data_IF_206938501295
#
_entry.id   IF_206938501295
#
_cell.length_a   1.000
_cell.length_b   1.000
_cell.length_c   1.000
_cell.angle_alpha   90.00
_cell.angle_beta   90.00
_cell.angle_gamma   90.00
#
_symmetry.space_group_name_H-M   'P 1'
#
loop_
_entity.id
_entity.type
_entity.pdbx_description
1 polymer ?
#
# COMPACT_ATOMS: atom_id res chain seq x y z
N UNK A 1 -7.79 25.32 0.20
CA UNK A 1 -7.50 25.61 1.61
C UNK A 1 -8.71 24.52 2.53
N UNK A 2 -10.19 24.90 2.29
CA UNK A 2 -11.01 24.43 3.26
C UNK A 2 -11.07 22.47 2.61
N UNK A 3 -10.46 21.89 1.45
CA UNK A 3 -11.07 20.87 0.75
C UNK A 3 -9.67 19.65 1.00
N UNK A 4 -8.72 20.52 1.65
CA UNK A 4 -7.04 19.64 1.69
C UNK A 4 -7.39 19.98 3.39
N UNK A 5 -8.32 20.57 4.23
CA UNK A 5 -8.26 20.12 5.46
C UNK A 5 -9.35 19.27 5.58
N UNK A 6 -10.95 19.49 4.97
CA UNK A 6 -11.46 18.08 4.99
C UNK A 6 -10.70 16.84 4.65
N UNK A 7 -10.23 16.34 3.76
CA UNK A 7 -8.94 15.33 3.69
C UNK A 7 -8.32 14.82 4.91
N UNK A 8 -7.47 15.94 5.39
CA UNK A 8 -6.98 15.57 6.67
C UNK A 8 -7.55 15.56 7.79
N UNK A 9 -8.67 16.06 8.17
CA UNK A 9 -10.02 15.81 9.09
C UNK A 9 -10.50 14.43 8.75
N UNK A 10 -10.13 13.91 8.22
CA UNK A 10 -11.29 12.13 7.52
C UNK A 10 -9.76 11.66 8.11
N UNK A 11 -8.99 11.85 7.57
CA UNK A 11 -7.22 10.83 7.55
C UNK A 11 -7.87 10.52 9.63
N UNK A 12 -7.48 12.28 10.19
CA UNK A 12 -7.11 12.07 11.27
C UNK A 12 -8.17 11.10 12.03
N UNK A 13 -9.43 10.90 11.63
CA UNK A 13 -11.07 10.63 12.30
C UNK A 13 -10.56 8.83 11.65
N UNK A 14 -10.30 8.31 10.37
CA UNK A 14 -10.14 7.11 10.65
C UNK A 14 -9.24 6.59 11.19
N UNK A 15 -8.03 7.25 10.96
CA UNK A 15 -7.11 6.86 12.32
C UNK A 15 -7.59 6.93 13.35
N UNK A 16 -7.88 7.81 14.25
CA UNK A 16 -8.65 7.47 15.41
C UNK A 16 -9.57 6.65 15.85
N UNK A 17 -10.55 6.01 14.93
CA UNK A 17 -10.86 5.14 14.62
C UNK A 17 -10.25 3.35 15.20
N UNK A 18 -9.83 3.63 13.99
CA UNK A 18 -8.56 2.25 14.42
C UNK A 18 -7.90 2.36 15.59
N UNK A 19 -7.30 3.28 16.53
CA UNK A 19 -6.72 3.51 17.54
C UNK A 19 -7.95 3.16 18.81
N UNK A 20 -9.14 3.03 18.32
CA UNK A 20 -10.05 2.98 19.67
C UNK A 20 -10.95 1.37 19.63
N UNK A 21 -11.32 1.08 18.35
CA UNK A 21 -11.73 0.19 17.89
C UNK A 21 -11.22 -1.48 17.70
N UNK A 22 -11.29 -2.27 18.32
CA UNK A 22 -10.95 -3.92 17.98
C UNK A 22 -10.70 -4.01 16.67
N UNK A 23 -11.89 -3.31 15.93
CA UNK A 23 -12.75 -3.79 14.67
C UNK A 23 -12.58 -3.28 13.56
N UNK A 24 -11.59 -2.18 13.80
CA UNK A 24 -11.09 -1.52 12.25
C UNK A 24 -9.77 -1.05 12.42
N UNK A 25 -9.28 -1.57 10.86
CA UNK A 25 -7.46 -1.77 10.89
C UNK A 25 -7.94 -0.18 9.83
N UNK A 26 -6.48 0.12 10.14
CA UNK A 26 -6.24 1.75 9.06
C UNK A 26 -4.84 1.34 8.51
N UNK A 27 -4.50 1.56 6.88
CA UNK A 27 -3.09 1.28 6.65
C UNK A 27 -2.74 2.71 6.21
N UNK A 28 -1.83 3.01 6.26
CA UNK A 28 -1.70 4.48 5.50
C UNK A 28 -0.46 4.07 4.52
N UNK A 29 -0.22 4.11 3.07
CA UNK A 29 0.45 3.52 2.65
C UNK A 29 1.01 4.34 1.11
N UNK A 30 2.68 4.33 1.31
CA UNK A 30 3.02 5.15 -0.60
C UNK A 30 4.26 4.56 -1.15
N UNK A 31 4.21 4.68 -2.29
CA UNK A 31 5.37 4.09 -3.00
C UNK A 31 6.90 5.33 -2.77
N UNK A 32 8.01 4.27 -2.07
CA UNK A 32 9.15 5.11 -2.46
C UNK A 32 9.63 5.23 -3.62
N UNK A 33 10.97 5.83 -4.15
CA UNK A 33 11.23 5.89 -5.00
C UNK A 33 12.34 4.64 -5.23
N UNK A 34 12.07 3.83 -5.94
CA UNK A 34 13.13 2.50 -6.41
C UNK A 34 14.40 3.12 -5.44
N UNK A 35 14.81 1.87 -4.82
CA UNK A 35 16.30 1.84 -4.14
C UNK A 35 17.28 1.80 -5.24
N UNK A 36 18.46 1.83 -5.57
CA UNK A 36 19.54 1.49 -6.61
C UNK A 36 20.05 0.73 -5.95
N UNK A 37 20.40 -0.66 -6.12
CA UNK A 37 21.11 -1.55 -5.30
C UNK A 37 22.41 -1.54 -6.26
N UNK A 38 23.30 -0.63 -5.28
CA UNK A 38 24.91 -0.93 -5.59
C UNK A 38 25.95 -1.58 -5.42
N UNK A 39 26.28 -2.53 -5.53
CA UNK A 39 27.12 -3.27 -5.11
C UNK A 39 28.67 -2.86 -4.38
N UNK A 40 29.32 -3.32 -2.97
CA UNK A 40 30.21 -2.91 -2.54
C UNK A 40 31.60 -3.10 -3.43
N UNK A 41 31.69 -4.12 -4.16
CA UNK A 41 32.87 -4.42 -4.61
C UNK A 41 32.91 -4.69 -6.21
N UNK A 42 33.43 -3.46 -7.48
CA UNK A 42 33.37 -3.60 -8.50
C UNK A 42 33.96 -4.55 -8.92
N UNK A 43 33.57 -5.98 -9.47
CA UNK A 43 34.10 -6.64 -10.40
C UNK A 43 33.72 -5.67 -11.90
N UNK A 44 35.01 -5.93 -12.47
CA UNK A 44 35.60 -4.51 -13.70
C UNK A 44 34.68 -5.24 -14.87
N UNK A 45 34.16 -5.77 -14.68
CA UNK A 45 32.78 -6.41 -15.98
C UNK A 45 31.57 -6.05 -15.30
N UNK A 46 31.10 -5.09 -14.60
CA UNK A 46 29.93 -4.73 -14.29
C UNK A 46 29.66 -3.45 -14.90
N UNK A 47 29.83 -3.59 -16.01
CA UNK A 47 29.07 -2.54 -17.13
C UNK A 47 27.54 -2.30 -16.66
N UNK A 48 26.73 -3.04 -16.44
CA UNK A 48 25.33 -3.04 -17.20
C UNK A 48 24.35 -3.62 -16.35
N UNK A 49 24.79 -3.59 -15.02
CA UNK A 49 23.20 -4.17 -14.22
C UNK A 49 22.88 -3.26 -12.80
N UNK A 50 22.26 -2.36 -13.32
CA UNK A 50 21.29 -2.00 -11.98
C UNK A 50 20.44 -2.59 -11.41
N UNK A 51 20.21 -2.97 -10.40
CA UNK A 51 19.28 -3.54 -9.74
C UNK A 51 18.41 -2.42 -8.96
N UNK A 52 17.48 -2.54 -9.32
CA UNK A 52 16.32 -1.46 -8.85
C UNK A 52 15.30 -2.37 -7.47
N UNK A 53 15.02 -2.12 -6.31
CA UNK A 53 14.18 -2.70 -5.32
C UNK A 53 13.03 -1.48 -5.20
N UNK A 54 11.67 -2.08 -5.46
CA UNK A 54 10.76 -1.13 -5.57
C UNK A 54 10.56 -1.32 -3.69
N UNK A 55 9.22 -0.33 -3.21
CA UNK A 55 9.83 -0.29 -1.73
C UNK A 55 8.35 0.60 -1.10
N UNK A 56 7.15 -0.35 -1.15
CA UNK A 56 5.88 0.17 -0.59
C UNK A 56 6.09 0.03 0.52
N UNK A 57 6.19 1.07 1.60
CA UNK A 57 6.04 1.49 2.96
C UNK A 57 5.19 2.11 3.75
N UNK A 58 4.59 1.93 4.31
CA UNK A 58 3.81 2.58 5.21
C UNK A 58 3.55 2.03 7.16
N UNK A 59 2.50 2.47 7.41
CA UNK A 59 2.19 2.04 8.69
C UNK A 59 0.73 1.72 8.94
N UNK A 60 0.40 0.69 9.95
CA UNK A 60 -0.83 0.30 10.26
C UNK A 60 -0.93 0.47 11.64
N UNK A 61 -2.23 1.47 11.83
CA UNK A 61 -3.35 1.49 12.76
C UNK A 61 -3.60 0.31 13.37
N UNK A 62 -3.94 -0.10 14.46
CA UNK A 62 -5.08 -0.53 15.15
C UNK A 62 -4.92 -0.54 16.59
N UNK A 63 -6.47 -0.82 17.19
CA UNK A 63 -5.67 -0.19 18.86
C UNK A 63 -4.87 -0.59 19.66
N UNK A 64 -4.44 -1.99 19.84
CA UNK A 64 -3.42 -2.41 20.54
C UNK A 64 -1.95 -2.50 20.01
N UNK A 65 -1.94 -2.43 18.41
CA UNK A 65 -0.99 -3.22 17.42
C UNK A 65 -0.79 -2.25 16.54
N UNK A 66 -0.09 -0.97 16.58
CA UNK A 66 0.72 -0.31 15.36
C UNK A 66 1.99 -0.40 14.97
N UNK A 67 1.87 -0.84 13.67
CA UNK A 67 3.87 -0.98 13.40
C UNK A 67 3.75 -0.51 11.94
N UNK A 68 5.05 0.19 11.67
CA UNK A 68 5.36 0.31 10.45
C UNK A 68 5.59 -1.13 9.27
N UNK A 69 5.52 -1.01 7.83
CA UNK A 69 6.05 -1.98 7.27
C UNK A 69 6.69 -1.70 5.88
N UNK A 70 7.11 -2.30 5.11
CA UNK A 70 7.74 -2.51 3.90
C UNK A 70 6.87 -3.31 3.06
N UNK A 71 7.09 -3.69 1.70
CA UNK A 71 6.75 -4.54 0.93
C UNK A 71 7.77 -4.74 -0.42
N UNK A 72 8.30 -5.24 -0.34
CA UNK A 72 9.75 -5.25 -1.68
C UNK A 72 9.36 -5.87 -2.80
N UNK A 73 10.65 -5.89 -4.04
CA UNK A 73 9.92 -6.08 -4.79
C UNK A 73 11.26 -5.89 -5.90
N UNK A 74 11.67 -7.16 -7.08
CA UNK A 74 12.66 -6.53 -7.83
C UNK A 74 11.57 -5.82 -8.90
N UNK A 75 10.01 -6.14 -8.82
CA UNK A 75 9.37 -5.48 -10.28
C UNK A 75 9.08 -4.03 -9.75
N UNK A 76 9.50 -3.47 -11.24
CA UNK A 76 9.57 -1.58 -10.76
C UNK A 76 8.39 -0.93 -10.82
N UNK A 77 7.53 -1.78 -11.50
CA UNK A 77 6.19 -1.34 -11.71
C UNK A 77 5.20 -0.64 -10.17
N UNK A 78 4.83 0.41 -10.42
CA UNK A 78 3.84 1.08 -9.35
C UNK A 78 2.19 1.19 -9.64
N UNK A 79 2.05 0.26 -10.63
CA UNK A 79 0.74 0.12 -10.96
C UNK A 79 -0.12 -0.46 -10.09
N UNK A 80 -1.79 0.17 -9.63
CA UNK A 80 -2.71 -0.73 -9.11
C UNK A 80 -2.41 -2.14 -8.66
N UNK A 81 -2.12 -2.98 -9.57
CA UNK A 81 -2.43 -4.58 -9.53
C UNK A 81 -0.84 -4.65 -8.82
N UNK A 82 0.47 -3.59 -9.05
CA UNK A 82 1.96 -4.20 -7.93
C UNK A 82 1.19 -3.57 -6.84
N UNK A 83 0.58 -2.81 -6.74
CA UNK A 83 -0.09 -1.80 -5.13
C UNK A 83 -0.61 -3.01 -4.60
N UNK A 84 -1.45 -3.87 -4.87
CA UNK A 84 -2.13 -4.97 -4.40
C UNK A 84 -1.17 -5.94 -4.09
N UNK A 85 -1.05 -6.42 -4.78
CA UNK A 85 0.82 -7.83 -4.90
C UNK A 85 1.23 -7.10 -3.38
N UNK A 86 1.70 -6.20 -3.45
CA UNK A 86 2.53 -5.51 -2.80
C UNK A 86 2.27 -5.45 -1.18
N UNK A 87 0.67 -5.45 -1.11
CA UNK A 87 0.37 -5.49 0.28
C UNK A 87 -0.79 -6.80 0.41
N UNK A 88 -0.68 -7.31 -0.09
CA UNK A 88 -1.56 -8.66 -0.35
C UNK A 88 -1.23 -9.36 0.55
N UNK A 89 0.07 -10.00 1.02
CA UNK A 89 0.48 -10.80 2.19
C UNK A 89 0.31 -10.26 3.36
N UNK A 90 0.72 -8.84 3.65
CA UNK A 90 0.00 -7.67 4.92
C UNK A 90 -1.65 -7.97 4.81
N UNK A 91 -2.24 -8.18 4.02
CA UNK A 91 -3.65 -8.06 4.62
C UNK A 91 -4.16 -9.32 4.37
N UNK A 92 -3.64 -10.45 4.01
CA UNK A 92 -3.97 -11.60 4.13
C UNK A 92 -3.33 -12.00 5.73
N UNK A 93 -2.37 -11.44 6.34
CA UNK A 93 -2.07 -11.57 7.66
C UNK A 93 -3.01 -11.02 9.02
N UNK A 94 -3.40 -9.61 8.63
CA UNK A 94 -4.38 -8.70 9.09
C UNK A 94 -5.95 -9.11 9.02
N UNK A 95 -6.20 -10.03 7.95
CA UNK A 95 -7.64 -10.18 7.88
C UNK A 95 -7.63 -12.12 8.12
N UNK A 96 -7.10 -13.05 8.03
CA UNK A 96 -6.95 -14.02 8.61
C UNK A 96 -6.26 -14.64 9.36
N UNK A 97 -5.72 -13.89 10.88
CA UNK A 97 -5.22 -14.40 11.79
C UNK A 97 -6.66 -15.05 12.88
N UNK A 98 -6.20 -16.03 13.35
CA UNK A 98 -7.38 -16.77 14.52
C UNK A 98 -7.46 -15.45 15.55
N UNK A 99 -7.24 -14.09 16.05
CA UNK A 99 -7.48 -13.46 17.12
C UNK A 99 -7.86 -12.64 16.12
N UNK A 100 -8.98 -12.53 14.90
CA UNK A 100 -8.67 -11.15 14.08
C UNK A 100 -11.03 -11.99 13.73
N UNK A 101 -11.54 -13.04 14.23
CA UNK A 101 -13.11 -12.85 13.74
C UNK A 101 -13.96 -11.51 13.86
N UNK A 102 -13.53 -10.49 14.26
CA UNK A 102 -14.03 -9.32 13.91
C UNK A 102 -13.69 -7.84 13.80
N UNK A 103 -12.76 -7.97 12.91
CA UNK A 103 -12.72 -6.97 11.34
C UNK A 103 -13.74 -6.72 10.91
N UNK A 104 -14.63 -5.61 10.95
CA UNK A 104 -15.50 -5.01 10.12
C UNK A 104 -15.05 -3.93 9.33
N UNK A 105 -14.37 -3.71 9.57
CA UNK A 105 -13.69 -2.30 8.24
C UNK A 105 -11.87 -2.39 7.92
N UNK A 106 -11.65 -1.87 6.98
CA UNK A 106 -10.77 -1.84 6.55
C UNK A 106 -10.56 -0.57 5.89
N UNK A 107 -9.77 -0.08 6.73
CA UNK A 107 -9.29 1.65 5.54
C UNK A 107 -8.32 1.92 5.06
N UNK A 108 -7.94 2.19 3.84
CA UNK A 108 -6.47 2.79 2.85
C UNK A 108 -6.60 4.03 2.99
N UNK A 109 -5.33 4.97 3.45
CA UNK A 109 -5.23 5.87 3.32
C UNK A 109 -3.54 6.02 2.23
N UNK A 110 -4.09 6.87 1.22
CA UNK A 110 -2.62 7.22 0.11
C UNK A 110 -2.51 8.27 -0.33
N UNK A 111 -1.78 8.69 -1.58
CA UNK A 111 -1.22 9.65 -2.32
C UNK A 111 -3.09 9.47 -3.02
N UNK A 112 -3.05 10.44 -3.93
CA UNK A 112 -4.31 10.34 -5.16
C UNK A 112 -3.66 10.08 -6.67
N UNK A 113 -2.24 9.69 -7.25
CA UNK A 113 -1.71 9.04 -8.32
C UNK A 113 -2.89 8.53 -9.14
N UNK A 114 -3.38 8.74 -10.20
CA UNK A 114 -4.68 7.70 -10.82
C UNK A 114 -3.83 6.46 -11.43
N UNK A 115 -3.03 6.33 -11.73
CA UNK A 115 -1.84 5.18 -12.68
C UNK A 115 -2.11 4.10 -10.90
N UNK A 116 -1.93 4.69 -9.88
CA UNK A 116 -1.10 4.00 -8.34
C UNK A 116 -2.48 3.52 -7.42
N UNK A 117 -3.61 4.35 -7.26
CA UNK A 117 -4.03 3.78 -6.11
C UNK A 117 -5.38 4.57 -6.29
N UNK A 118 -5.83 5.68 -7.45
CA UNK A 118 -7.12 6.03 -7.81
C UNK A 118 -7.84 5.72 -9.15
N UNK A 119 -8.24 4.61 -9.23
CA UNK A 119 -8.54 4.09 -10.72
C UNK A 119 -9.30 2.91 -10.73
N UNK A 120 -9.95 2.22 -11.80
CA UNK A 120 -11.01 1.12 -11.95
C UNK A 120 -10.43 -0.34 -11.06
N UNK A 121 -9.18 -0.65 -11.64
CA UNK A 121 -8.87 -1.43 -10.42
C UNK A 121 -8.90 -1.76 -9.01
N UNK A 122 -8.62 -0.51 -8.76
CA UNK A 122 -8.54 -0.11 -7.21
C UNK A 122 -9.95 -0.28 -6.44
N UNK A 123 -10.74 -0.41 -7.29
CA UNK A 123 -12.10 -0.18 -6.85
C UNK A 123 -13.22 -1.67 -7.22
N UNK A 124 -12.69 -2.64 -8.05
CA UNK A 124 -12.70 -3.90 -8.39
C UNK A 124 -12.31 -4.36 -6.52
N UNK A 125 -10.88 -4.60 -6.74
CA UNK A 125 -10.49 -4.80 -5.52
C UNK A 125 -11.41 -4.30 -4.23
N UNK A 126 -11.15 -3.36 -3.86
CA UNK A 126 -11.98 -2.94 -3.05
C UNK A 126 -13.38 -3.25 -2.50
N UNK A 127 -14.11 -3.79 -3.62
CA UNK A 127 -15.25 -4.66 -3.77
C UNK A 127 -14.99 -6.14 -3.64
N UNK A 128 -13.71 -6.30 -3.94
CA UNK A 128 -13.81 -7.89 -4.14
C UNK A 128 -13.43 -8.36 -2.40
N UNK A 129 -12.39 -7.39 -1.68
CA UNK A 129 -12.04 -7.97 -0.33
C UNK A 129 -13.58 -7.74 0.82
N UNK A 130 -14.09 -6.57 0.11
CA UNK A 130 -15.54 -5.87 0.93
C UNK A 130 -16.59 -7.08 1.06
N UNK A 131 -16.75 -7.55 -0.55
CA UNK A 131 -18.00 -8.76 -0.20
C UNK A 131 -17.79 -10.42 -0.03
N UNK A 132 -16.30 -10.08 0.06
CA UNK A 132 -15.48 -12.10 0.00
C UNK A 132 -15.38 -11.83 2.01
N UNK A 133 -14.46 -11.40 2.31
CA UNK A 133 -14.19 -10.93 3.87
C UNK A 133 -15.27 -10.52 4.45
N UNK A 134 -16.46 -10.10 4.20
CA UNK A 134 -17.92 -9.31 4.65
C UNK A 134 -17.20 -8.41 5.16
N UNK A 135 -16.38 -7.41 5.24
CA UNK A 135 -15.79 -6.39 5.85
C UNK A 135 -16.42 -5.15 5.30
N UNK A 136 -16.56 -3.79 5.58
CA UNK A 136 -16.15 -2.55 5.18
C UNK A 136 -15.46 -2.01 4.71
N UNK A 137 -14.49 -2.05 2.94
CA UNK A 137 -13.36 -1.47 2.48
C UNK A 137 -13.63 -0.06 1.76
N UNK A 138 -12.41 0.92 2.84
CA UNK A 138 -11.99 2.31 2.11
C UNK A 138 -11.02 2.63 1.95
N UNK A 139 -10.97 3.66 0.70
CA UNK A 139 -9.89 4.34 0.32
C UNK A 139 -10.04 5.63 0.32
N UNK A 140 -9.05 6.51 1.39
CA UNK A 140 -8.96 7.78 1.27
C UNK A 140 -7.84 8.08 0.37
N UNK A 141 -7.78 9.47 -0.23
CA UNK A 141 -6.77 10.08 -1.11
C UNK A 141 -6.49 10.95 -0.65
N UNK A 142 -5.84 11.44 -0.51
CA UNK A 142 -4.96 12.72 0.16
C UNK A 142 -4.98 13.61 -1.08
N UNK A 143 -4.65 14.94 -1.02
CA UNK A 143 -4.16 15.85 -2.07
C UNK A 143 -2.80 15.76 -2.19
N UNK A 144 -2.10 15.83 -3.15
CA UNK A 144 -1.05 15.92 -3.72
C UNK A 144 -0.23 17.06 -3.21
N UNK A 145 1.16 17.27 -2.63
CA UNK A 145 1.77 17.82 -2.47
C UNK A 145 1.88 18.73 -0.99
N UNK A 146 1.75 17.89 -0.36
CA UNK A 146 1.84 18.67 1.16
C UNK A 146 2.39 18.07 1.82
N UNK A 147 3.84 17.62 2.11
CA UNK A 147 4.62 17.32 3.46
C UNK A 147 5.05 16.05 3.09
N UNK A 148 6.16 15.19 3.85
CA UNK A 148 6.39 14.57 3.47
C UNK A 148 6.19 13.60 4.90
N UNK A 149 5.13 12.35 4.26
CA UNK A 149 4.26 11.28 5.53
C UNK A 149 4.68 10.41 6.09
N UNK A 150 4.42 9.58 7.27
CA UNK A 150 4.60 9.17 7.80
C UNK A 150 5.80 8.26 6.53
N UNK A 151 5.13 7.69 5.80
CA UNK A 151 5.51 6.42 4.68
C UNK A 151 6.96 6.74 4.31
N UNK A 152 6.94 8.21 3.95
CA UNK A 152 8.59 8.28 3.46
C UNK A 152 9.35 8.56 4.10
N UNK A 153 8.90 8.58 5.48
CA UNK A 153 10.30 8.45 6.63
C UNK A 153 10.55 6.43 6.79
N UNK A 154 9.28 5.93 6.85
CA UNK A 154 10.13 4.20 6.72
C UNK A 154 10.43 3.91 5.51
N UNK A 155 10.20 4.06 4.49
CA UNK A 155 10.66 4.14 3.12
C UNK A 155 12.00 4.26 2.96
N UNK A 156 12.60 5.60 3.60
CA UNK A 156 13.86 6.44 3.77
C UNK A 156 14.64 5.15 5.07
N UNK A 157 13.91 4.84 5.97
CA UNK A 157 14.43 4.10 6.92
C UNK A 157 14.86 2.67 6.26
N UNK A 158 14.21 2.10 5.89
CA UNK A 158 14.07 0.22 4.58
C UNK A 158 15.42 1.19 3.92
N UNK A 159 15.39 2.39 3.05
CA UNK A 159 16.82 2.43 2.21
C UNK A 159 17.65 2.17 3.04
N UNK A 160 18.18 2.92 3.79
CA UNK A 160 19.22 3.04 5.14
C UNK A 160 19.63 1.89 5.37
N UNK A 161 18.70 0.88 5.88
CA UNK A 161 18.88 -0.54 6.32
C UNK A 161 19.42 -1.08 5.24
N UNK A 162 19.51 -0.62 4.08
CA UNK A 162 19.75 -1.36 2.63
C UNK A 162 21.20 -0.92 2.59
N UNK A 163 21.07 0.45 2.13
CA UNK A 163 23.12 0.81 2.18
C UNK A 163 23.69 0.34 4.11
N UNK A 164 23.42 0.23 4.70
CA UNK A 164 24.37 -0.40 5.75
C UNK A 164 24.11 -1.63 5.56
N UNK A 165 23.10 -2.84 5.27
CA UNK A 165 23.47 -3.97 4.70
C UNK A 165 24.82 -3.97 3.70
N UNK A 166 24.92 -3.91 2.85
CA UNK A 166 25.64 -3.49 1.56
C UNK A 166 26.62 -3.06 2.34
N UNK A 167 26.98 -1.94 3.11
CA UNK A 167 28.06 -1.51 3.30
C UNK A 167 29.05 -2.55 4.28
N UNK A 168 28.23 -2.94 5.07
CA UNK A 168 28.77 -3.96 6.38
C UNK A 168 28.94 -5.19 5.81
N UNK A 169 28.86 -5.35 4.95
CA UNK A 169 29.03 -6.99 4.31
C UNK A 169 29.60 -6.39 2.18
N UNK A 170 30.71 -6.45 2.34
CA UNK A 170 31.38 -5.77 1.40
C UNK A 170 31.70 -6.96 0.80
N UNK A 171 31.76 -8.46 1.07
CA UNK A 171 32.57 -9.78 0.62
C UNK A 171 31.09 -9.94 0.10
N UNK A 172 29.63 -10.06 -0.02
CA UNK A 172 28.52 -10.31 0.17
C UNK A 172 27.99 -10.00 -1.34
N UNK A 173 27.29 -10.96 -2.27
CA UNK A 173 26.89 -10.04 -3.31
C UNK A 173 25.04 -9.92 -3.13
N UNK A 174 24.54 -9.12 -3.11
CA UNK A 174 22.95 -9.12 -2.98
C UNK A 174 22.04 -9.10 -4.58
N UNK A 175 21.53 -9.91 -4.75
CA UNK A 175 21.01 -10.41 -5.76
C UNK A 175 19.48 -9.14 -6.05
N UNK A 176 18.80 -8.98 -5.11
CA UNK A 176 17.71 -8.32 -5.11
C UNK A 176 17.24 -8.54 -3.70
N UNK A 177 15.57 -7.60 -4.16
CA UNK A 177 14.84 -7.54 -2.66
C UNK A 177 14.80 -8.37 -1.43
N UNK A 178 14.31 -9.94 -1.94
CA UNK A 178 15.14 -10.83 -1.34
C UNK A 178 16.08 -11.31 -0.09
N UNK A 179 17.21 -10.87 -1.31
CA UNK A 179 18.63 -10.73 -0.40
C UNK A 179 18.62 -9.60 0.69
N UNK A 180 18.09 -8.20 0.09
CA UNK A 180 18.44 -7.17 1.41
C UNK A 180 17.07 -7.78 2.54
N UNK A 181 16.34 -7.87 2.58
CA UNK A 181 15.25 -8.42 3.44
C UNK A 181 15.52 -9.52 4.30
N UNK A 182 16.15 -10.60 3.74
CA UNK A 182 16.99 -11.52 4.69
C UNK A 182 17.94 -11.09 5.81
N UNK A 183 18.95 -9.48 5.33
CA UNK A 183 20.02 -9.59 5.60
C UNK A 183 19.52 -8.63 6.70
N UNK A 184 18.45 -7.29 6.99
CA UNK A 184 17.90 -6.64 7.27
C UNK A 184 16.41 -7.01 8.37
N UNK A 185 15.86 -8.28 8.34
CA UNK A 185 14.61 -8.77 8.83
C UNK A 185 14.84 -8.44 10.49
N UNK A 186 15.86 -8.64 10.78
CA UNK A 186 16.67 -9.24 12.07
C UNK A 186 16.92 -7.66 12.82
N UNK A 187 17.47 -6.55 12.12
CA UNK A 187 17.74 -5.53 12.75
C UNK A 187 16.51 -3.94 12.68
N UNK A 188 15.39 -5.12 12.57
CA UNK A 188 14.33 -3.71 12.54
C UNK A 188 13.38 -4.45 12.66
N UNK A 189 12.56 -3.43 13.32
CA UNK A 189 10.76 -3.46 14.06
C UNK A 189 9.74 -3.34 12.89
N UNK A 190 10.79 -2.79 11.87
CA UNK A 190 9.42 -2.77 10.69
C UNK A 190 9.00 -4.32 9.98
N UNK A 191 8.13 -4.82 9.65
CA UNK A 191 7.42 -5.84 9.40
C UNK A 191 7.88 -5.86 7.51
N UNK A 192 8.37 -7.10 7.31
CA UNK A 192 9.05 -7.11 5.95
C UNK A 192 8.35 -8.11 5.03
N UNK A 193 7.98 -7.54 3.81
CA UNK A 193 6.85 -8.64 3.00
C UNK A 193 7.85 -8.76 1.45
N UNK A 194 7.62 -9.44 1.22
CA UNK A 194 8.20 -9.55 -0.68
C UNK A 194 6.64 -10.19 -1.32
N UNK A 195 6.57 -9.30 -2.58
CA UNK A 195 5.69 -10.11 -3.72
C UNK A 195 6.96 -10.07 -4.71
N UNK A 196 6.47 -10.92 -5.82
CA UNK A 196 7.04 -11.08 -7.18
C UNK A 196 6.29 -10.70 -8.36
N UNK A 197 6.73 -10.83 -9.38
CA UNK A 197 6.48 -10.16 -10.93
C UNK A 197 5.28 -11.27 -11.00
N UNK A 198 4.96 -12.45 -10.71
CA UNK A 198 4.28 -13.65 -10.68
C UNK A 198 3.30 -13.24 -9.95
N UNK A 199 2.88 -12.67 -8.38
CA UNK A 199 2.42 -12.42 -7.88
C UNK A 199 1.25 -11.14 -8.67
N UNK A 200 1.67 -10.09 -8.86
CA UNK A 200 0.80 -9.28 -9.88
C UNK A 200 0.42 -10.22 -11.41
N UNK A 201 1.18 -10.74 -12.07
CA UNK A 201 0.43 -11.26 -12.65
C UNK A 201 -0.74 -12.07 -12.58
N UNK A 202 -0.33 -12.91 -11.44
CA UNK A 202 -1.73 -13.87 -11.21
C UNK A 202 -3.18 -12.96 -10.62
N UNK A 203 -2.68 -11.73 -9.87
CA UNK A 203 -4.31 -11.13 -9.08
C UNK A 203 -4.53 -10.50 -11.05
N UNK A 204 -3.60 -9.59 -12.11
CA UNK A 204 -3.79 -9.52 -13.44
C UNK A 204 -4.91 -10.52 -13.60
N UNK A 205 -4.69 -11.62 -13.51
CA UNK A 205 -5.71 -12.65 -13.93
C UNK A 205 -6.68 -12.45 -13.91
N UNK A 206 -7.04 -12.21 -12.63
CA UNK A 206 -8.40 -12.04 -11.90
C UNK A 206 -9.19 -11.24 -12.18
N UNK A 207 -8.09 -9.91 -12.20
CA UNK A 207 -8.98 -8.66 -13.25
C UNK A 207 -10.13 -8.91 -14.13
N UNK A 208 -11.22 -8.69 -14.64
CA UNK A 208 -12.37 -9.08 -15.31
C UNK A 208 -11.41 -7.56 -16.75
N UNK A 209 -12.88 -7.53 -17.51
CA UNK A 209 -12.54 -6.30 -18.44
C UNK A 209 -13.48 -5.25 -18.06
N UNK A 210 -12.78 -4.49 -17.03
CA UNK A 210 -13.36 -3.47 -15.96
C UNK A 210 -13.63 -1.70 -17.03
N UNK A 211 -14.86 -1.70 -16.83
CA UNK A 211 -14.94 0.10 -17.43
C UNK A 211 -14.86 1.08 -16.84
N UNK A 212 -14.16 2.46 -17.42
CA UNK A 212 -13.80 3.25 -16.84
C UNK A 212 -14.87 3.81 -16.12
N UNK A 213 -15.13 4.48 -14.60
CA UNK A 213 -15.57 5.06 -13.86
C UNK A 213 -15.71 6.58 -14.31
N UNK A 214 -16.71 7.32 -14.72
CA UNK A 214 -16.91 8.98 -15.00
C UNK A 214 -16.35 9.34 -13.57
N UNK A 215 -15.37 10.48 -13.52
CA UNK A 215 -15.08 11.32 -12.55
C UNK A 215 -14.23 10.63 -11.67
N UNK A 216 -13.99 9.67 -11.23
CA UNK A 216 -12.64 9.05 -11.07
C UNK A 216 -11.92 9.98 -10.42
N UNK A 217 -11.59 10.59 -11.68
CA UNK A 217 -10.06 11.93 -11.14
C UNK A 217 -10.86 12.62 -9.92
N UNK A 218 -12.20 12.69 -9.70
CA UNK A 218 -12.51 13.67 -8.77
C UNK A 218 -13.03 13.21 -7.62
N UNK A 219 -12.76 11.41 -7.26
CA UNK A 219 -12.64 11.13 -5.76
C UNK A 219 -12.04 11.20 -4.98
N UNK A 220 -12.36 11.62 -3.87
CA UNK A 220 -11.54 12.06 -2.76
C UNK A 220 -11.61 10.59 -1.62
N UNK A 221 -12.85 9.75 -1.79
CA UNK A 221 -13.19 8.84 -0.43
C UNK A 221 -13.85 7.72 -1.82
N UNK A 222 -13.32 6.33 -1.22
CA UNK A 222 -14.38 5.35 -1.67
C UNK A 222 -14.56 4.55 -0.78
N UNK A 223 -15.73 4.31 -0.65
CA UNK A 223 -16.30 3.24 0.83
C UNK A 223 -17.30 2.09 -0.31
N UNK A 224 -16.86 0.74 0.45
CA UNK A 224 -17.48 -0.08 -0.24
C UNK A 224 -18.22 -1.00 1.15
N UNK A 225 -19.57 -1.12 0.80
CA UNK A 225 -20.12 -1.64 1.79
C UNK A 225 -19.84 -3.93 1.87
N UNK A 226 -20.25 -4.44 2.85
CA UNK A 226 -20.42 -5.91 2.48
C UNK A 226 -20.87 -6.37 1.61
N UNK A 227 -22.20 -6.25 1.60
CA UNK A 227 -23.17 -6.08 0.23
C UNK A 227 -22.63 -6.02 -1.04
N UNK A 228 -21.44 -5.10 -1.56
CA UNK A 228 -20.77 -5.03 -2.60
C UNK A 228 -21.42 -3.28 -3.01
N UNK A 229 -22.01 -2.28 -2.66
CA UNK A 229 -22.69 -1.16 -2.79
C UNK A 229 -21.59 -0.83 -2.39
N UNK A 230 -20.81 0.51 -3.52
CA UNK A 230 -19.97 1.40 -3.64
C UNK A 230 -20.19 2.98 -3.63
N UNK A 231 -20.09 3.51 -2.56
CA UNK A 231 -20.41 4.82 -2.16
C UNK A 231 -18.38 6.07 -2.40
N UNK A 232 -18.87 6.72 -2.94
CA UNK A 232 -17.78 7.66 -3.41
C UNK A 232 -17.95 9.44 -2.96
N UNK A 233 -17.17 9.91 -2.22
CA UNK A 233 -17.18 11.06 -1.76
C UNK A 233 -16.51 11.80 -3.03
N UNK A 234 -16.99 13.28 -3.85
CA UNK A 234 -16.15 14.09 -4.27
C UNK A 234 -15.43 14.98 -3.28
N UNK A 235 -14.37 15.79 -4.25
CA UNK A 235 -13.25 16.65 -3.47
C UNK A 235 -14.06 18.23 -2.98
N UNK A 236 -15.01 18.35 -3.76
CA UNK A 236 -16.40 19.70 -3.64
C UNK A 236 -17.24 19.45 -2.44
N UNK A 237 -18.09 18.31 -2.51
CA UNK A 237 -18.87 17.76 -2.05
C UNK A 237 -19.09 16.67 -1.23
N UNK A 238 -18.51 16.57 -0.34
CA UNK A 238 -18.56 15.40 0.89
C UNK A 238 -19.61 14.66 1.31
N UNK A 239 -20.78 14.46 0.25
CA UNK A 239 -21.91 14.02 0.16
C UNK A 239 -21.41 12.76 -0.45
N UNK A 240 -21.85 11.62 0.44
CA UNK A 240 -21.93 10.04 -0.03
C UNK A 240 -22.80 9.84 -1.62
N UNK A 241 -22.17 9.69 -2.54
CA UNK A 241 -23.08 9.08 -3.71
C UNK A 241 -22.81 7.87 -4.00
N UNK A 242 -23.90 6.73 -3.76
CA UNK A 242 -23.61 5.70 -4.28
C UNK A 242 -23.41 5.59 -6.12
N UNK A 243 -22.68 4.44 -6.90
CA UNK A 243 -21.96 4.25 -7.74
C UNK A 243 -22.33 3.11 -8.51
N UNK A 244 -23.18 2.95 -9.18
CA UNK A 244 -23.49 1.60 -9.81
C UNK A 244 -22.37 1.31 -10.89
N UNK A 245 -21.58 0.65 -10.76
CA UNK A 245 -20.16 -0.07 -11.75
C UNK A 245 -20.95 -1.79 -11.64
N UNK A 246 -20.51 -2.35 -12.97
CA UNK A 246 -20.86 -3.46 -13.57
C UNK A 246 -19.83 -4.24 -13.86
N UNK A 247 -18.79 -5.28 -12.94
CA UNK A 247 -17.87 -5.55 -13.39
C UNK A 247 -17.63 -7.21 -14.08
#
# INVERSE_FOLDING_TARGET
MELVYAQFKSAKLIRQSALTSDNVITLHIDWSENYNLKQAREERSAYYYEQHVSIAAGYVWRKDNCFSFGCLSDDTSHLSESTWAAIHDLLDELLSGKDLKHITELNIISDSPLSQYRNKTTIFFLKYYATNRKITTRWLFLASGHGKGIADGIGATIKRLFDNAVRLNPDESFKGAEDLMSKIKNSTNIRLYLYKKEDIHSLRMQIPSLKSIKGTSKFHEIIVKPNGEIFTKNKSDETETLIHTTF
#
